data_IF_241659883338
#
_entry.id   IF_241659883338
#
_cell.length_a   1.000
_cell.length_b   1.000
_cell.length_c   1.000
_cell.angle_alpha   90.00
_cell.angle_beta   90.00
_cell.angle_gamma   90.00
#
_symmetry.space_group_name_H-M   'P 1'
#
loop_
_entity.id
_entity.type
_entity.pdbx_description
1 polymer ?
#
# COMPACT_ATOMS: atom_id res chain seq x y z
N UNK A 1 20.86 -52.82 -5.75
CA UNK A 1 21.38 -52.80 -4.19
C UNK A 1 21.68 -51.29 -4.06
N UNK A 2 21.16 -50.16 -4.57
CA UNK A 2 21.97 -49.22 -4.83
C UNK A 2 21.58 -47.75 -3.45
N UNK A 3 22.46 -47.87 -2.77
CA UNK A 3 22.06 -46.31 -1.48
C UNK A 3 22.08 -45.38 -2.24
N UNK A 4 20.76 -44.79 -1.61
CA UNK A 4 20.53 -43.37 -1.84
C UNK A 4 20.97 -42.48 -0.80
N UNK A 5 21.88 -41.85 -1.08
CA UNK A 5 22.15 -40.88 0.59
C UNK A 5 21.50 -39.50 -0.01
N UNK A 6 20.84 -38.99 0.68
CA UNK A 6 19.69 -38.21 1.36
C UNK A 6 20.67 -37.34 1.84
N UNK A 7 20.73 -36.05 1.11
CA UNK A 7 21.73 -34.72 1.40
C UNK A 7 21.15 -34.06 2.85
N UNK A 8 21.09 -33.86 3.78
CA UNK A 8 19.80 -32.90 4.84
C UNK A 8 19.65 -31.05 3.89
N UNK A 9 18.77 -31.18 3.31
CA UNK A 9 18.61 -29.72 3.32
C UNK A 9 18.41 -29.05 4.52
N UNK A 10 19.37 -28.02 4.53
CA UNK A 10 19.21 -26.98 5.33
C UNK A 10 18.32 -26.39 5.50
N UNK A 11 17.22 -25.99 6.32
CA UNK A 11 15.75 -25.63 6.06
C UNK A 11 16.39 -23.67 6.91
N UNK A 12 16.62 -22.71 6.59
CA UNK A 12 17.03 -21.75 6.95
C UNK A 12 15.65 -20.73 7.52
N UNK A 13 15.49 -21.61 8.76
CA UNK A 13 14.03 -21.28 9.52
C UNK A 13 14.64 -19.45 9.94
N UNK A 14 13.90 -18.64 9.36
CA UNK A 14 14.17 -17.15 9.63
C UNK A 14 12.91 -17.54 11.55
N UNK A 15 13.68 -17.15 12.88
CA UNK A 15 13.11 -16.98 13.53
C UNK A 15 12.02 -16.06 14.01
N UNK A 16 11.03 -16.08 13.67
CA UNK A 16 9.78 -15.32 14.25
C UNK A 16 10.14 -14.86 15.52
N UNK A 17 10.88 -14.10 16.30
CA UNK A 17 10.38 -13.53 17.64
C UNK A 17 9.30 -13.55 17.90
N UNK A 18 8.64 -13.41 18.86
CA UNK A 18 7.60 -13.12 19.40
C UNK A 18 8.33 -11.12 19.47
N UNK A 19 6.96 -10.75 19.54
CA UNK A 19 6.89 -9.16 19.59
C UNK A 19 7.65 -9.00 20.99
N UNK A 20 9.14 -8.53 20.67
CA UNK A 20 10.02 -8.22 22.49
C UNK A 20 9.07 -6.92 22.70
N UNK A 21 8.38 -7.20 23.60
CA UNK A 21 7.41 -5.39 24.22
C UNK A 21 8.69 -4.55 24.54
N UNK A 22 8.93 -3.69 24.26
CA UNK A 22 10.08 -3.03 23.96
C UNK A 22 10.30 -2.36 25.49
N UNK A 23 11.22 -1.86 26.08
CA UNK A 23 11.78 -1.87 26.81
C UNK A 23 11.74 -0.25 27.42
N UNK A 24 10.11 -0.08 28.07
CA UNK A 24 9.61 1.32 28.44
C UNK A 24 10.81 2.11 28.68
N UNK A 25 10.86 3.37 28.59
CA UNK A 25 11.51 4.79 29.01
C UNK A 25 11.86 4.37 30.60
N UNK A 26 12.59 4.71 31.05
CA UNK A 26 12.52 5.12 32.55
C UNK A 26 11.93 6.70 32.45
N UNK A 27 12.15 7.01 31.41
CA UNK A 27 11.56 8.59 31.32
C UNK A 27 10.27 9.08 31.49
N UNK A 28 9.28 9.39 32.19
CA UNK A 28 7.89 9.66 31.70
C UNK A 28 7.52 10.92 31.43
N UNK A 29 8.79 11.56 30.79
CA UNK A 29 8.51 13.05 30.48
C UNK A 29 7.70 13.06 29.13
N UNK A 30 6.70 13.30 29.68
CA UNK A 30 5.71 13.82 27.83
C UNK A 30 6.18 14.38 26.93
N UNK A 31 6.46 13.75 25.50
CA UNK A 31 6.77 14.51 24.45
C UNK A 31 6.12 15.87 24.52
N UNK A 32 6.62 17.23 23.62
CA UNK A 32 6.00 18.12 23.17
C UNK A 32 4.54 17.83 22.76
N UNK A 33 3.72 18.82 22.76
CA UNK A 33 2.12 18.58 22.25
C UNK A 33 1.94 18.73 20.84
N UNK A 34 1.55 17.57 20.53
CA UNK A 34 1.99 17.24 18.73
C UNK A 34 0.32 18.18 18.30
N UNK A 35 1.21 19.13 17.47
CA UNK A 35 0.13 20.61 17.05
C UNK A 35 -0.88 20.20 16.21
N UNK A 36 -0.74 18.98 15.25
CA UNK A 36 -1.67 18.03 14.44
C UNK A 36 -2.64 17.73 14.91
N UNK A 37 -2.88 17.59 16.01
CA UNK A 37 -4.25 16.98 16.91
C UNK A 37 -4.92 18.65 16.73
N UNK A 38 -4.53 19.09 17.33
CA UNK A 38 -5.66 20.68 17.19
C UNK A 38 -5.49 21.23 16.26
N UNK A 39 -4.93 21.46 15.20
CA UNK A 39 -5.06 21.99 13.63
C UNK A 39 -5.69 21.34 12.74
N UNK A 40 -6.34 19.93 12.73
CA UNK A 40 -7.19 18.83 12.45
C UNK A 40 -8.26 18.70 12.89
N UNK A 41 -8.43 18.78 14.32
CA UNK A 41 -9.55 18.26 14.96
C UNK A 41 -11.04 17.98 14.49
N UNK A 42 -11.01 19.59 13.80
CA UNK A 42 -12.82 19.89 13.24
C UNK A 42 -12.57 19.39 11.91
N UNK A 43 -11.82 19.13 10.95
CA UNK A 43 -11.46 18.92 9.74
C UNK A 43 -11.70 17.23 9.91
N UNK A 44 -10.91 16.32 10.96
CA UNK A 44 -11.27 14.67 11.10
C UNK A 44 -12.75 14.15 11.61
N UNK A 45 -13.17 15.25 12.32
CA UNK A 45 -14.60 15.04 12.75
C UNK A 45 -15.29 15.01 11.41
N UNK A 46 -15.67 15.91 10.58
CA UNK A 46 -16.61 16.10 9.12
C UNK A 46 -15.90 14.78 8.25
N UNK A 47 -14.67 14.69 8.06
CA UNK A 47 -14.70 13.38 7.36
C UNK A 47 -14.58 12.30 7.68
N UNK A 48 -15.25 11.98 8.93
CA UNK A 48 -15.40 10.65 9.82
C UNK A 48 -16.94 10.38 9.16
N UNK A 49 -17.51 11.65 9.46
CA UNK A 49 -18.83 11.68 9.33
C UNK A 49 -19.10 11.49 7.77
N UNK A 50 -18.50 11.96 6.86
CA UNK A 50 -18.64 11.55 5.69
C UNK A 50 -17.86 10.51 4.74
N UNK A 51 -17.01 9.94 5.65
CA UNK A 51 -16.39 8.50 5.77
C UNK A 51 -17.74 7.58 5.87
N UNK A 52 -17.91 7.93 7.04
CA UNK A 52 -19.25 6.74 7.22
C UNK A 52 -20.39 6.98 6.35
N UNK A 53 -20.61 7.75 5.82
CA UNK A 53 -21.79 8.10 4.72
C UNK A 53 -21.36 7.09 2.93
N UNK A 54 -20.15 7.36 2.63
CA UNK A 54 -19.84 6.33 1.65
C UNK A 54 -19.57 4.41 2.02
N UNK A 55 -19.14 4.93 3.10
CA UNK A 55 -18.50 3.16 3.26
C UNK A 55 -18.59 2.66 4.56
N UNK A 56 -18.41 1.57 4.60
CA UNK A 56 -18.95 0.70 6.28
C UNK A 56 -17.63 0.79 6.08
N UNK A 57 -16.31 0.52 5.61
CA UNK A 57 -14.66 0.52 6.26
C UNK A 57 -13.92 1.30 5.51
N UNK A 58 -13.61 2.36 6.59
CA UNK A 58 -12.45 3.69 6.23
C UNK A 58 -11.40 3.77 7.08
N UNK A 59 -10.30 4.39 6.94
CA UNK A 59 -9.77 5.21 7.97
C UNK A 59 -9.47 6.80 7.70
N UNK A 60 -9.57 7.95 8.57
CA UNK A 60 -9.03 8.99 8.57
C UNK A 60 -7.84 9.29 9.30
N UNK A 61 -6.82 9.84 8.62
CA UNK A 61 -5.76 10.14 9.25
C UNK A 61 -5.52 11.44 9.40
N UNK A 62 -5.39 12.51 10.08
CA UNK A 62 -5.02 14.00 9.86
C UNK A 62 -6.46 14.28 9.11
N UNK A 63 -6.02 14.84 7.90
CA UNK A 63 -7.18 15.55 6.55
C UNK A 63 -7.03 14.61 5.08
N UNK A 64 -6.74 13.25 5.68
CA UNK A 64 -7.13 12.47 4.18
C UNK A 64 -7.77 11.14 4.82
N UNK A 65 -8.91 11.25 4.15
CA UNK A 65 -9.89 9.74 4.49
C UNK A 65 -9.64 9.03 3.38
N UNK A 66 -9.42 7.66 3.79
CA UNK A 66 -8.98 6.23 3.01
C UNK A 66 -10.05 5.81 3.19
N UNK A 67 -10.88 5.04 1.86
CA UNK A 67 -11.47 4.00 1.90
C UNK A 67 -11.09 2.37 1.49
N UNK A 68 -11.59 1.49 2.03
CA UNK A 68 -11.19 -0.08 1.84
C UNK A 68 -12.08 -0.31 1.00
N UNK A 69 -11.82 -0.86 -0.16
CA UNK A 69 -13.11 -1.90 -0.44
C UNK A 69 -12.34 -2.75 -1.53
N UNK A 70 -13.17 -3.84 -2.38
CA UNK A 70 -12.77 -4.89 -2.45
C UNK A 70 -12.39 -4.79 -3.97
N UNK A 71 -12.05 -5.26 -4.95
CA UNK A 71 -11.62 -5.29 -6.37
C UNK A 71 -12.86 -5.33 -6.91
N UNK A 72 -13.79 -6.10 -7.04
CA UNK A 72 -14.92 -6.25 -7.40
C UNK A 72 -16.03 -4.81 -7.63
N UNK A 73 -15.30 -4.03 -6.32
CA UNK A 73 -16.24 -2.65 -5.89
C UNK A 73 -15.45 -1.45 -6.74
N UNK A 74 -14.64 -1.61 -7.11
CA UNK A 74 -13.70 -0.32 -7.97
C UNK A 74 -14.43 0.01 -8.89
N UNK A 75 -15.15 0.00 -10.32
CA UNK A 75 -15.60 0.53 -10.83
C UNK A 75 -16.94 0.83 -10.12
N UNK A 76 -17.99 0.72 -9.63
CA UNK A 76 -19.20 1.24 -9.22
C UNK A 76 -18.90 2.69 -8.45
N UNK A 77 -17.76 2.43 -7.09
CA UNK A 77 -17.44 3.09 -6.63
C UNK A 77 -16.87 4.15 -6.66
N UNK A 78 -15.82 4.36 -8.18
CA UNK A 78 -15.34 5.35 -9.12
C UNK A 78 -16.21 6.07 -9.18
N UNK A 79 -17.35 5.16 -10.02
CA UNK A 79 -18.70 6.04 -10.89
C UNK A 79 -19.13 7.10 -9.86
N UNK A 80 -18.91 6.19 -8.91
CA UNK A 80 -20.37 6.93 -7.90
C UNK A 80 -19.11 8.21 -7.36
N UNK A 81 -18.45 8.10 -6.75
CA UNK A 81 -17.21 9.47 -6.74
C UNK A 81 -16.92 10.16 -7.59
N UNK A 82 -17.38 9.87 -9.12
CA UNK A 82 -17.00 10.92 -9.81
C UNK A 82 -18.67 11.75 -10.05
N UNK A 83 -19.66 11.45 -10.26
CA UNK A 83 -20.83 11.46 -10.68
C UNK A 83 -21.77 12.31 -9.97
N UNK A 84 -21.58 11.86 -8.29
CA UNK A 84 -22.51 11.97 -7.31
C UNK A 84 -22.21 13.08 -6.86
N UNK A 85 -23.18 14.34 -6.79
CA UNK A 85 -23.54 15.72 -6.70
C UNK A 85 -22.44 16.12 -5.32
N UNK A 86 -22.57 15.40 -4.27
CA UNK A 86 -21.58 15.69 -3.18
C UNK A 86 -20.12 15.17 -3.24
N UNK A 87 -19.89 13.98 -4.39
CA UNK A 87 -18.58 13.37 -4.37
C UNK A 87 -18.19 14.04 -5.44
N UNK A 88 -17.32 14.69 -6.15
CA UNK A 88 -17.28 15.26 -7.55
C UNK A 88 -15.71 15.12 -8.06
N UNK A 89 -15.08 13.94 -7.69
CA UNK A 89 -14.27 13.42 -7.92
C UNK A 89 -13.94 13.49 -9.15
N UNK A 90 -13.50 14.34 -9.92
CA UNK A 90 -13.16 14.53 -11.64
C UNK A 90 -12.00 14.14 -12.05
N UNK A 91 -10.79 14.43 -11.13
CA UNK A 91 -9.76 14.13 -11.71
C UNK A 91 -8.78 13.04 -10.75
N UNK A 92 -8.46 12.22 -11.62
CA UNK A 92 -7.48 11.18 -10.90
C UNK A 92 -6.24 12.16 -10.62
N UNK A 93 -5.56 11.71 -9.79
CA UNK A 93 -4.61 12.26 -9.45
C UNK A 93 -3.44 11.03 -9.13
N UNK A 94 -3.44 10.18 -8.93
CA UNK A 94 -2.39 8.83 -9.04
C UNK A 94 -2.97 7.23 -8.87
N UNK A 95 -2.37 6.63 -9.41
CA UNK A 95 -2.84 5.06 -9.21
C UNK A 95 -1.51 4.32 -9.15
N UNK A 96 -1.59 3.72 -7.72
CA UNK A 96 -0.22 2.92 -7.76
C UNK A 96 -0.32 1.79 -6.66
N UNK A 97 0.64 1.11 -7.29
CA UNK A 97 1.02 -0.34 -6.30
C UNK A 97 1.83 0.10 -5.18
N UNK A 98 0.85 -1.05 -4.25
CA UNK A 98 2.34 -1.17 -2.86
C UNK A 98 2.64 -2.93 -2.88
N UNK A 99 4.00 -3.20 -2.53
CA UNK A 99 3.67 -4.79 -2.38
C UNK A 99 4.30 -4.84 -1.01
N UNK A 100 3.12 -5.95 -0.15
CA UNK A 100 3.12 -6.24 1.25
C UNK A 100 3.30 -7.67 1.04
N UNK A 101 4.18 -8.73 1.22
CA UNK A 101 4.66 -9.82 0.78
C UNK A 101 4.04 -10.61 1.69
N UNK A 102 3.85 -10.24 3.08
CA UNK A 102 3.66 -11.26 4.30
C UNK A 102 1.83 -11.19 4.18
N UNK A 103 0.96 -10.41 3.30
CA UNK A 103 -0.52 -10.36 3.45
C UNK A 103 -0.85 -12.19 1.94
N UNK A 104 -1.84 -12.46 1.65
CA UNK A 104 -1.88 -13.39 1.18
C UNK A 104 -2.68 -12.68 -0.13
N UNK A 105 -2.60 -11.38 -0.17
CA UNK A 105 -3.25 -10.50 -1.13
C UNK A 105 -1.95 -9.94 -1.33
N UNK A 106 -0.95 -10.38 -1.89
CA UNK A 106 0.23 -9.30 -1.85
C UNK A 106 0.46 -8.00 -2.06
N UNK A 107 -0.46 -7.61 -3.51
CA UNK A 107 -0.79 -6.04 -4.38
C UNK A 107 -1.59 -5.70 -2.89
N UNK A 108 -1.52 -4.27 -2.98
CA UNK A 108 -2.38 -3.02 -2.62
C UNK A 108 -2.70 -2.01 -4.20
N UNK A 109 -3.35 -1.76 -4.41
CA UNK A 109 -3.52 -0.96 -5.26
C UNK A 109 -4.07 0.61 -4.81
N UNK A 110 -3.79 1.74 -4.96
CA UNK A 110 -4.18 2.83 -4.16
C UNK A 110 -4.19 3.84 -5.14
N UNK A 111 -6.05 4.16 -5.47
CA UNK A 111 -6.28 5.56 -6.58
C UNK A 111 -6.08 6.86 -5.75
N UNK A 112 -5.89 7.90 -5.89
CA UNK A 112 -5.66 8.95 -5.70
C UNK A 112 -6.67 10.12 -6.26
N UNK A 113 -8.06 10.37 -5.79
CA UNK A 113 -8.76 11.52 -6.72
C UNK A 113 -8.96 12.69 -5.79
N UNK A 114 -9.03 13.76 -6.81
CA UNK A 114 -8.98 15.10 -6.06
C UNK A 114 -10.35 15.23 -6.67
N UNK A 115 -11.24 16.37 -6.19
CA UNK A 115 -12.33 16.53 -6.18
C UNK A 115 -12.22 18.25 -6.38
N UNK A 116 -12.15 18.90 -7.16
CA UNK A 116 -11.39 20.39 -7.66
C UNK A 116 -12.48 21.29 -7.43
N UNK A 117 -13.60 20.76 -7.68
CA UNK A 117 -14.83 21.79 -6.97
C UNK A 117 -14.91 21.78 -5.24
N UNK A 118 -14.74 20.93 -4.53
CA UNK A 118 -14.54 20.92 -3.15
C UNK A 118 -12.70 20.80 -2.62
N UNK A 119 -12.00 21.18 -3.48
CA UNK A 119 -11.29 21.23 -3.26
C UNK A 119 -10.65 19.94 -2.51
N UNK A 120 -11.11 18.80 -2.22
CA UNK A 120 -11.02 17.66 -1.64
C UNK A 120 -9.86 16.73 -2.27
N UNK A 121 -9.39 15.94 -1.41
CA UNK A 121 -8.32 14.25 -1.55
C UNK A 121 -9.41 13.56 -0.96
N UNK A 122 -9.51 12.13 -1.41
CA UNK A 122 -9.95 11.06 -1.27
C UNK A 122 -8.97 9.94 -1.84
N UNK A 123 -8.41 9.07 -0.58
CA UNK A 123 -7.45 7.82 -1.10
C UNK A 123 -8.62 6.39 -1.81
N UNK A 124 -8.29 5.74 -2.18
CA UNK A 124 -9.22 4.22 -2.61
C UNK A 124 -8.35 3.78 -2.52
N UNK A 125 -8.20 2.30 -1.34
CA UNK A 125 -7.15 1.43 -1.46
C UNK A 125 -7.96 -0.03 -1.84
N UNK A 126 -7.43 -0.95 -2.70
CA UNK A 126 -7.85 -2.35 -3.06
C UNK A 126 -6.58 -2.79 -3.01
N UNK A 127 -6.85 -4.09 -2.88
CA UNK A 127 -5.97 -5.39 -2.88
C UNK A 127 -6.17 -6.11 -4.03
N UNK A 128 -5.16 -6.98 -4.82
CA UNK A 128 -4.67 -7.67 -5.40
C UNK A 128 -3.58 -8.95 -5.23
N UNK A 129 -3.96 -10.27 -5.41
CA UNK A 129 -3.13 -11.28 -5.57
C UNK A 129 -2.37 -11.55 -6.78
N UNK A 130 -1.21 -12.22 -7.22
CA UNK A 130 -0.56 -11.71 -8.50
C UNK A 130 -1.49 -12.35 -9.88
N UNK A 131 -1.77 -13.51 -9.77
CA UNK A 131 -3.57 -13.96 -10.44
C UNK A 131 -4.59 -13.33 -10.51
N UNK A 132 -4.80 -12.58 -9.93
CA UNK A 132 -5.52 -11.58 -9.44
C UNK A 132 -6.07 -10.37 -10.91
N UNK A 133 -7.41 -10.21 -11.63
CA UNK A 133 -7.16 -9.29 -11.91
C UNK A 133 -7.89 -8.14 -11.00
N UNK A 134 -7.49 -7.10 -11.44
CA UNK A 134 -8.29 -6.06 -10.92
C UNK A 134 -9.13 -5.10 -12.10
N UNK A 135 -10.54 -4.41 -12.18
CA UNK A 135 -11.42 -4.25 -12.88
C UNK A 135 -10.20 -2.67 -13.51
N UNK A 136 -10.34 -2.26 -14.56
CA UNK A 136 -9.47 -1.31 -15.20
C UNK A 136 -10.42 0.04 -14.81
N UNK A 137 -10.29 1.23 -14.19
CA UNK A 137 -10.56 2.36 -14.17
C UNK A 137 -11.07 3.52 -15.42
N UNK A 138 -10.04 3.00 -16.42
CA UNK A 138 -9.78 3.55 -17.90
C UNK A 138 -11.10 4.31 -18.61
N UNK A 139 -12.33 3.20 -18.29
CA UNK A 139 -14.04 3.55 -18.50
C UNK A 139 -14.39 5.03 -17.92
N UNK A 140 -13.43 5.59 -16.65
CA UNK A 140 -14.10 6.03 -15.67
C UNK A 140 -13.39 7.13 -16.13
N UNK A 141 -12.11 6.92 -16.16
CA UNK A 141 -10.98 8.25 -16.04
C UNK A 141 -9.94 7.37 -17.36
N UNK A 142 -10.10 8.51 -18.22
CA UNK A 142 -9.37 8.12 -19.19
C UNK A 142 -7.79 8.42 -18.96
N UNK A 143 -7.21 9.46 -17.99
CA UNK A 143 -5.99 9.46 -17.34
C UNK A 143 -5.38 8.13 -16.75
N UNK A 144 -6.63 7.29 -16.43
CA UNK A 144 -6.17 6.11 -15.52
C UNK A 144 -5.29 5.30 -16.34
N UNK A 145 -5.09 5.36 -17.50
CA UNK A 145 -4.68 4.19 -18.81
C UNK A 145 -2.71 4.56 -18.65
N UNK A 146 -2.77 5.47 -18.19
CA UNK A 146 -1.13 5.34 -18.26
C UNK A 146 -0.75 4.89 -17.09
N UNK A 147 -0.95 5.28 -15.71
CA UNK A 147 -0.91 4.98 -14.25
C UNK A 147 -1.12 3.22 -14.28
N UNK A 148 -2.46 2.83 -14.81
CA UNK A 148 -2.32 1.56 -14.89
C UNK A 148 -1.21 0.70 -15.74
N UNK A 149 -0.95 1.25 -16.75
CA UNK A 149 0.16 0.28 -17.44
C UNK A 149 1.54 0.55 -16.35
N UNK A 150 2.02 1.64 -15.97
CA UNK A 150 2.72 1.81 -14.63
C UNK A 150 2.47 0.61 -13.75
N UNK A 151 1.65 0.40 -12.86
CA UNK A 151 1.45 -0.50 -11.96
C UNK A 151 1.70 -1.98 -12.71
N UNK A 152 1.06 -2.24 -13.52
CA UNK A 152 1.46 -3.59 -14.53
C UNK A 152 2.84 -3.42 -14.45
N UNK A 153 3.24 -3.00 -15.25
CA UNK A 153 5.03 -2.82 -15.76
C UNK A 153 5.97 -2.93 -14.10
N UNK A 154 5.73 -2.03 -13.38
CA UNK A 154 6.10 -2.38 -12.15
C UNK A 154 6.04 -3.36 -11.34
N UNK A 155 4.61 -3.69 -10.80
CA UNK A 155 4.46 -4.35 -9.82
C UNK A 155 3.81 -5.58 -10.88
N UNK A 156 3.28 -6.00 -11.95
CA UNK A 156 2.71 -6.93 -12.43
C UNK A 156 1.17 -7.18 -12.25
N UNK A 157 0.62 -5.93 -11.80
CA UNK A 157 -0.66 -5.80 -11.72
C UNK A 157 -1.76 -6.12 -12.48
N UNK A 158 -2.33 -7.24 -12.84
CA UNK A 158 -3.29 -7.48 -14.03
C UNK A 158 -4.59 -6.76 -14.11
N UNK A 159 -4.35 -5.95 -14.76
CA UNK A 159 -5.84 -4.70 -15.19
C UNK A 159 -6.80 -5.58 -16.11
N UNK A 160 -8.21 -5.75 -15.82
CA UNK A 160 -9.11 -6.18 -16.55
C UNK A 160 -9.72 -5.33 -17.24
N UNK A 161 -9.91 -5.62 -18.93
CA UNK A 161 -10.49 -4.45 -19.52
C UNK A 161 -9.90 -3.38 -20.14
N UNK A 162 -9.09 -3.42 -20.04
CA UNK A 162 -7.98 -1.94 -20.00
C UNK A 162 -7.26 -2.55 -21.42
N UNK A 163 -7.29 -1.04 -22.48
CA UNK A 163 -7.53 -0.90 -23.72
C UNK A 163 -6.05 -1.41 -24.29
N UNK A 164 -5.13 -0.68 -23.99
CA UNK A 164 -3.57 -1.57 -24.01
C UNK A 164 -2.38 -1.27 -23.04
N UNK A 165 -2.33 -2.49 -22.57
CA UNK A 165 -1.61 -3.52 -21.35
C UNK A 165 -0.33 -3.79 -21.99
N UNK A 166 0.57 -2.75 -21.98
CA UNK A 166 2.06 -3.36 -22.15
C UNK A 166 2.75 -2.20 -21.33
N UNK A 167 4.16 -2.48 -21.77
CA UNK A 167 5.55 -1.81 -20.75
C UNK A 167 5.62 -0.85 -21.18
N UNK A 168 5.90 0.08 -20.22
CA UNK A 168 6.14 1.64 -20.65
C UNK A 168 7.55 2.11 -19.85
N UNK A 169 7.81 1.95 -18.69
CA UNK A 169 8.94 2.33 -18.19
C UNK A 169 10.32 1.51 -18.33
N UNK A 170 10.01 -0.03 -18.52
CA UNK A 170 10.99 -0.95 -18.82
C UNK A 170 11.38 -1.15 -19.95
N UNK A 171 12.49 -2.00 -20.04
CA UNK A 171 13.19 -1.96 -21.73
C UNK A 171 11.91 -3.07 -22.42
N UNK A 172 12.26 -3.25 -23.77
CA UNK A 172 11.21 -3.34 -24.81
C UNK A 172 11.31 -5.37 -23.96
N UNK A 173 12.58 -6.09 -23.87
CA UNK A 173 13.02 -6.81 -23.42
C UNK A 173 12.89 -7.60 -22.29
N UNK A 174 12.52 -6.50 -20.56
CA UNK A 174 12.90 -6.50 -19.51
C UNK A 174 12.04 -7.51 -19.06
N UNK A 175 12.48 -8.74 -18.50
CA UNK A 175 11.94 -9.42 -17.62
C UNK A 175 12.10 -9.52 -16.33
N UNK A 176 10.61 -9.83 -15.74
CA UNK A 176 10.15 -9.36 -14.36
C UNK A 176 9.82 -7.55 -14.00
N UNK A 177 9.74 -7.82 -13.06
CA UNK A 177 9.00 -6.31 -12.29
C UNK A 177 9.59 -5.56 -11.32
N UNK A 178 10.30 -4.44 -11.40
CA UNK A 178 11.47 -4.10 -10.93
C UNK A 178 10.84 -3.88 -9.17
N UNK A 179 9.61 -3.26 -8.91
CA UNK A 179 9.06 -2.49 -7.94
C UNK A 179 8.98 -3.52 -6.48
N UNK A 180 8.85 -4.79 -7.27
CA UNK A 180 8.71 -5.78 -5.98
C UNK A 180 9.69 -6.36 -5.12
N UNK A 181 9.33 -6.37 -4.05
CA UNK A 181 10.15 -6.92 -2.71
C UNK A 181 11.35 -7.93 -3.38
N UNK A 182 10.95 -8.75 -3.56
CA UNK A 182 11.92 -10.26 -3.97
C UNK A 182 13.10 -9.47 -5.51
N UNK A 183 12.30 -8.36 -6.41
CA UNK A 183 13.73 -8.04 -7.48
C UNK A 183 14.74 -7.47 -6.69
N UNK A 184 15.88 -7.63 -7.15
CA UNK A 184 17.17 -7.00 -6.68
C UNK A 184 17.63 -5.58 -7.23
N UNK A 185 17.93 -4.94 -6.30
CA UNK A 185 18.13 -3.47 -6.37
C UNK A 185 18.86 -3.09 -7.81
N UNK A 186 19.96 -4.24 -8.52
CA UNK A 186 20.71 -4.02 -9.80
C UNK A 186 20.10 -4.55 -10.78
N UNK A 187 18.84 -5.51 -10.91
CA UNK A 187 18.45 -6.00 -11.57
C UNK A 187 19.80 -7.75 -11.95
N UNK A 188 18.98 -8.30 -12.99
CA UNK A 188 19.77 -9.53 -13.26
C UNK A 188 21.23 -8.94 -14.57
N UNK A 189 20.40 -8.64 -14.75
CA UNK A 189 21.03 -8.25 -17.04
C UNK A 189 21.97 -6.85 -16.60
N UNK A 190 23.16 -7.09 -17.34
CA UNK A 190 23.44 -5.69 -17.21
C UNK A 190 23.58 -5.61 -19.21
N UNK A 191 24.02 -4.44 -20.00
CA UNK A 191 24.12 -4.23 -21.19
C UNK A 191 25.61 -3.69 -21.39
N UNK A 192 26.32 -4.39 -22.10
CA UNK A 192 27.27 -3.76 -23.00
C UNK A 192 27.57 -3.76 -24.80
N UNK A 193 28.50 -3.53 -25.06
CA UNK A 193 28.46 -3.03 -26.73
C UNK A 193 29.56 -4.22 -26.95
N UNK A 194 29.05 -5.15 -28.01
CA UNK A 194 30.13 -6.01 -28.39
C UNK A 194 30.73 -5.64 -29.59
N UNK A 195 32.02 -5.56 -30.21
CA UNK A 195 32.43 -5.26 -30.94
C UNK A 195 32.76 -6.43 -32.25
N UNK A 196 32.61 -7.68 -31.77
CA UNK A 196 32.46 -8.70 -32.87
C UNK A 196 31.09 -8.89 -33.66
N UNK A 197 30.01 -8.50 -32.66
CA UNK A 197 28.91 -8.54 -33.43
C UNK A 197 28.34 -6.97 -33.71
N UNK A 198 28.72 -6.27 -33.37
CA UNK A 198 28.72 -4.49 -33.93
C UNK A 198 27.35 -4.47 -33.21
N UNK A 199 26.75 -4.66 -32.14
CA UNK A 199 25.76 -4.50 -31.62
C UNK A 199 25.36 -4.33 -29.79
N UNK A 200 24.78 -3.76 -29.35
CA UNK A 200 24.31 -4.15 -27.76
C UNK A 200 23.88 -5.42 -27.69
N UNK A 201 24.53 -5.79 -26.35
CA UNK A 201 24.11 -7.21 -25.90
C UNK A 201 23.64 -7.11 -24.35
N UNK A 202 22.85 -8.10 -23.96
CA UNK A 202 22.68 -8.36 -22.68
C UNK A 202 22.87 -9.52 -21.86
N UNK A 203 23.92 -9.43 -20.84
CA UNK A 203 24.52 -10.23 -20.04
C UNK A 203 24.21 -10.50 -18.75
N UNK A 204 24.85 -11.22 -18.04
CA UNK A 204 24.53 -11.52 -16.57
C UNK A 204 24.94 -10.15 -15.99
N UNK A 205 24.80 -9.79 -14.76
CA UNK A 205 25.10 -8.53 -14.41
C UNK A 205 26.38 -9.00 -13.54
N UNK A 206 27.68 -8.15 -13.52
CA UNK A 206 28.90 -8.44 -13.31
C UNK A 206 29.39 -6.90 -12.45
N UNK A 207 29.09 -6.72 -11.06
CA UNK A 207 29.68 -5.46 -10.60
C UNK A 207 30.99 -5.65 -10.38
N UNK A 208 31.87 -4.34 -10.33
CA UNK A 208 33.06 -4.31 -9.78
C UNK A 208 33.01 -3.93 -8.68
N UNK A 209 32.18 -3.18 -7.98
CA UNK A 209 31.67 -3.36 -6.61
C UNK A 209 30.54 -3.60 -6.63
N UNK A 210 30.58 -4.62 -5.34
CA UNK A 210 29.50 -5.06 -4.86
C UNK A 210 28.36 -3.81 -3.99
N UNK A 211 27.03 -3.49 -4.21
CA UNK A 211 25.89 -2.91 -3.47
C UNK A 211 26.54 -3.53 -1.97
N UNK A 212 26.71 -2.11 -1.20
CA UNK A 212 26.80 -2.03 0.54
C UNK A 212 25.51 -1.71 0.78
N UNK A 213 24.71 -2.39 1.22
CA UNK A 213 23.67 -2.06 2.04
C UNK A 213 23.98 -1.32 3.73
N UNK A 214 23.78 0.26 3.92
CA UNK A 214 23.96 0.62 5.29
C UNK A 214 22.12 1.01 6.57
N UNK A 215 21.78 -0.41 6.32
CA UNK A 215 20.62 -0.43 7.10
C UNK A 215 21.07 -0.07 8.87
N UNK A 216 21.76 0.73 9.17
CA UNK A 216 21.77 1.07 10.95
C UNK A 216 20.80 1.49 11.06
N UNK A 217 19.48 0.49 11.65
CA UNK A 217 18.03 0.31 12.64
C UNK A 217 18.56 0.35 13.80
N UNK A 218 17.92 1.37 14.80
CA UNK A 218 18.10 1.90 16.26
C UNK A 218 17.45 0.51 16.42
N UNK A 219 18.50 -0.20 17.86
CA UNK A 219 17.56 -1.10 18.50
C UNK A 219 16.58 -1.00 19.40
N UNK A 220 16.54 0.07 19.94
CA UNK A 220 15.40 0.40 20.28
C UNK A 220 14.27 1.55 19.84
N UNK A 221 13.01 1.22 20.16
CA UNK A 221 11.64 1.45 19.52
C UNK A 221 11.89 3.34 19.54
N UNK A 222 11.78 3.78 18.13
CA UNK A 222 12.68 5.27 18.23
C UNK A 222 11.11 6.49 18.22
N UNK A 223 9.46 5.81 18.70
CA UNK A 223 8.12 6.54 18.17
C UNK A 223 7.31 5.22 19.25
N UNK A 224 7.14 6.05 20.09
CA UNK A 224 5.89 4.95 20.75
C UNK A 224 4.81 4.87 20.33
N UNK A 225 3.80 4.73 21.04
CA UNK A 225 2.25 4.14 20.42
C UNK A 225 1.38 5.62 20.13
N UNK A 226 1.76 6.53 20.11
CA UNK A 226 1.36 8.42 19.55
C UNK A 226 0.48 8.91 20.60
N UNK A 227 -0.49 9.10 19.88
CA UNK A 227 -1.41 10.43 20.35
C UNK A 227 -2.89 9.73 19.78
N UNK A 228 -3.88 9.09 20.39
CA UNK A 228 -4.95 8.58 19.79
C UNK A 228 -5.64 9.78 19.21
N UNK A 229 -6.22 9.67 17.84
CA UNK A 229 -6.49 11.06 17.33
C UNK A 229 -8.18 10.69 18.08
N UNK A 230 -8.49 12.39 17.77
CA UNK A 230 -9.82 12.67 18.23
C UNK A 230 -10.98 12.23 17.18
N UNK A 231 -11.66 10.86 17.60
CA UNK A 231 -12.29 10.20 17.29
C UNK A 231 -14.01 10.88 17.47
N UNK A 232 -15.05 10.67 16.70
CA UNK A 232 -16.09 11.69 17.67
C UNK A 232 -16.95 10.44 18.29
N UNK A 233 -17.51 10.93 19.38
CA UNK A 233 -17.75 9.98 20.54
C UNK A 233 -18.96 8.82 20.07
N UNK A 234 -19.72 9.16 18.52
CA UNK A 234 -20.49 8.02 17.95
C UNK A 234 -19.78 7.08 17.44
N UNK A 235 -18.64 7.28 17.12
CA UNK A 235 -17.91 5.86 16.46
C UNK A 235 -16.76 5.15 17.74
N UNK A 236 -16.86 5.55 18.60
CA UNK A 236 -16.46 5.00 19.66
C UNK A 236 -17.32 3.74 19.85
N UNK A 237 -17.48 2.61 20.11
CA UNK A 237 -18.00 1.23 20.79
C UNK A 237 -18.50 1.40 21.98
N UNK A 238 -19.76 1.96 22.17
CA UNK A 238 -20.48 1.82 24.02
C UNK A 238 -20.17 0.81 24.57
N UNK A 239 -19.41 1.53 25.73
CA UNK A 239 -18.99 -0.03 27.03
C UNK A 239 -20.14 -0.60 26.94
N UNK A 240 -19.90 -2.15 27.35
CA UNK A 240 -20.92 -2.69 27.57
C UNK A 240 -21.81 -2.19 28.51
N UNK A 241 -22.73 -2.58 28.75
CA UNK A 241 -24.04 -1.70 29.76
C UNK A 241 -23.41 -2.92 31.17
N UNK A 242 -23.26 -1.68 32.30
CA UNK A 242 -22.75 -2.73 33.20
C UNK A 242 -23.60 -3.17 33.88
N UNK A 243 -23.58 -4.80 34.72
CA UNK A 243 -24.19 -5.43 34.83
C UNK A 243 -24.78 -4.79 36.57
N UNK A 244 -26.30 -4.39 36.53
CA UNK A 244 -26.96 -4.18 37.77
C UNK A 244 -27.01 -5.30 38.66
N UNK A 245 -25.77 -4.18 39.59
CA UNK A 245 -25.56 -5.28 40.54
C UNK A 245 -27.24 -5.43 41.81
N UNK A 246 -27.27 -6.78 41.87
CA UNK A 246 -27.93 -7.15 42.59
C UNK A 246 -28.20 -6.39 43.70
N UNK A 247 -29.36 -5.74 43.88
CA UNK A 247 -30.19 -4.86 45.05
C UNK A 247 -30.52 -5.85 46.00
N UNK A 248 -29.43 -5.41 47.44
CA UNK A 248 -30.00 -6.63 48.17
C UNK A 248 -31.16 -6.31 49.06
N UNK A 249 -31.83 -6.86 48.57
CA UNK A 249 -33.19 -6.57 49.48
C UNK A 249 -33.08 -6.89 50.92
#
# INVERSE_FOLDING_TARGET
>A
MLYARVLPTVTRGVHSSSPSKASVSPFPEPTSPNPTLIKYAETTEKLHNYGSYLCSQFSVLKDELTLYIAPSAVIPVLTFLRDHSQCQFKSVMDISGVDFPERDKRFEVVYHLLSIKFAARIRIKTYAGEADAVPSATSTFNGANWYEREAWDLFGIFFKDHPDLRRILTDYGFEGHPLRKDFPLTGYTEVRYDEEKKRVVYEPLQLTQAFRNFEALSPWEQIGEGTEPRKPQEFKPLPPPQAKEPQKK
#
